data_IF_898117720487
#
_entry.id   IF_898117720487
#
_cell.length_a   1.000
_cell.length_b   1.000
_cell.length_c   1.000
_cell.angle_alpha   90.00
_cell.angle_beta   90.00
_cell.angle_gamma   90.00
#
_symmetry.space_group_name_H-M   'P 1'
#
loop_
_entity.id
_entity.type
_entity.pdbx_description
1 polymer ?
#
# COMPACT_ATOMS: atom_id res chain seq x y z
N UNK A 1 17.67 -11.81 8.83
CA UNK A 1 16.54 -11.25 7.46
C UNK A 1 17.57 -11.71 6.31
N UNK A 2 16.78 -12.31 5.19
CA UNK A 2 17.06 -12.52 4.53
C UNK A 2 16.73 -11.37 3.13
N UNK A 3 17.65 -11.32 2.04
CA UNK A 3 17.71 -10.15 0.99
C UNK A 3 17.58 -10.70 -0.22
N UNK A 4 16.87 -10.59 -0.92
CA UNK A 4 16.76 -11.29 -2.41
C UNK A 4 16.01 -10.28 -3.42
N UNK A 5 17.35 -10.20 -4.54
CA UNK A 5 17.15 -9.13 -6.08
C UNK A 5 16.96 -10.14 -7.00
N UNK A 6 16.34 -10.37 -7.86
CA UNK A 6 16.42 -10.57 -9.04
C UNK A 6 17.51 -9.08 -9.65
N UNK A 7 18.39 -10.77 -10.62
CA UNK A 7 18.95 -9.29 -12.04
C UNK A 7 18.16 -8.47 -12.44
N UNK A 8 18.80 -7.48 -12.97
CA UNK A 8 17.99 -6.09 -13.53
C UNK A 8 17.40 -6.93 -15.02
N UNK A 9 18.09 -7.52 -15.54
CA UNK A 9 17.28 -8.14 -16.73
C UNK A 9 16.29 -9.21 -17.01
N UNK A 10 16.12 -9.64 -15.41
CA UNK A 10 14.90 -10.39 -14.90
C UNK A 10 13.94 -9.45 -14.07
N UNK A 11 14.06 -8.49 -13.71
CA UNK A 11 13.11 -7.69 -13.69
C UNK A 11 11.92 -7.54 -14.21
N UNK A 12 12.65 -6.70 -15.53
CA UNK A 12 11.32 -6.92 -16.24
C UNK A 12 9.77 -8.41 -16.03
N UNK A 13 10.06 -9.44 -15.71
CA UNK A 13 9.13 -10.04 -15.69
C UNK A 13 8.22 -9.34 -13.87
N UNK A 14 9.29 -9.14 -12.72
CA UNK A 14 8.54 -9.12 -12.27
C UNK A 14 8.33 -7.84 -12.26
N UNK A 15 7.84 -6.90 -13.30
CA UNK A 15 6.89 -5.32 -13.64
C UNK A 15 5.31 -6.04 -13.61
N UNK A 16 4.82 -7.49 -13.72
CA UNK A 16 3.61 -7.88 -13.61
C UNK A 16 3.38 -8.53 -12.30
N UNK A 17 1.78 -8.33 -11.35
CA UNK A 17 1.64 -8.24 -10.05
C UNK A 17 1.67 -10.16 -10.05
N UNK A 18 1.08 -10.98 -10.92
CA UNK A 18 1.27 -12.31 -11.53
C UNK A 18 2.68 -12.52 -11.17
N UNK A 19 3.60 -12.01 -12.12
CA UNK A 19 5.10 -12.99 -11.45
C UNK A 19 5.50 -12.86 -10.25
N UNK A 20 5.25 -11.09 -9.72
CA UNK A 20 5.81 -11.43 -8.31
C UNK A 20 5.20 -11.95 -7.05
N UNK A 21 3.88 -12.11 -7.63
CA UNK A 21 3.57 -12.69 -6.72
C UNK A 21 4.19 -14.50 -6.30
N UNK A 22 4.29 -14.79 -8.02
CA UNK A 22 4.68 -16.20 -8.26
C UNK A 22 6.79 -16.27 -7.68
N UNK A 23 7.23 -15.11 -7.90
CA UNK A 23 8.64 -15.29 -7.29
C UNK A 23 8.67 -15.15 -5.58
N UNK A 24 7.25 -14.37 -5.21
CA UNK A 24 7.50 -14.52 -3.28
C UNK A 24 7.00 -15.45 -3.07
N UNK A 25 5.90 -16.45 -3.55
CA UNK A 25 5.56 -17.81 -3.59
C UNK A 25 6.78 -19.01 -3.65
N UNK A 26 7.77 -18.75 -4.92
CA UNK A 26 8.79 -19.90 -4.62
C UNK A 26 9.42 -19.27 -3.81
N UNK A 27 10.18 -18.14 -3.19
CA UNK A 27 11.05 -17.88 -2.21
C UNK A 27 9.93 -18.75 -1.19
N UNK A 28 8.90 -18.24 -0.70
CA UNK A 28 8.51 -19.08 0.55
C UNK A 28 8.35 -20.45 0.46
N UNK A 29 8.30 -20.90 -0.82
CA UNK A 29 8.63 -22.46 -0.53
C UNK A 29 10.01 -22.94 -0.43
N UNK A 30 10.59 -22.19 -1.05
CA UNK A 30 12.41 -22.76 -0.79
C UNK A 30 12.54 -22.77 0.98
N UNK A 31 12.20 -21.60 1.21
CA UNK A 31 12.60 -21.27 2.55
C UNK A 31 11.90 -22.16 3.86
N UNK A 32 10.61 -22.35 3.57
CA UNK A 32 9.65 -23.53 4.53
C UNK A 32 10.81 -25.12 4.03
N UNK A 33 10.83 -25.22 2.92
CA UNK A 33 11.83 -26.75 2.75
C UNK A 33 13.51 -26.65 3.04
N UNK A 34 13.71 -25.98 3.57
CA UNK A 34 14.89 -25.27 4.01
C UNK A 34 14.81 -25.80 5.79
N UNK A 35 13.22 -25.57 6.04
CA UNK A 35 13.11 -25.94 7.96
C UNK A 35 12.51 -24.31 8.29
N UNK A 36 12.60 -23.43 7.65
CA UNK A 36 12.04 -22.12 7.96
C UNK A 36 10.52 -22.20 8.34
N UNK A 37 10.24 -22.57 9.63
CA UNK A 37 8.67 -22.67 9.69
C UNK A 37 7.94 -21.46 9.67
N UNK A 38 7.92 -20.29 9.63
CA UNK A 38 7.82 -19.00 10.14
C UNK A 38 8.60 -18.13 9.24
N UNK A 39 7.40 -16.87 8.61
CA UNK A 39 8.60 -15.53 7.96
C UNK A 39 7.28 -14.97 7.13
N UNK A 40 7.93 -13.44 7.17
CA UNK A 40 7.41 -12.46 6.85
C UNK A 40 8.19 -11.73 5.65
N UNK A 41 7.66 -11.67 4.34
CA UNK A 41 8.48 -11.74 2.90
C UNK A 41 7.78 -10.02 3.10
N UNK A 42 8.81 -8.73 2.50
CA UNK A 42 8.04 -7.59 2.37
C UNK A 42 8.48 -7.33 0.69
N UNK A 43 7.57 -7.33 0.19
CA UNK A 43 8.06 -6.43 -1.44
C UNK A 43 8.57 -5.68 -1.47
N UNK A 44 9.10 -5.02 -1.86
CA UNK A 44 10.34 -3.45 -2.22
C UNK A 44 10.37 -3.81 -3.79
N UNK A 45 10.08 -2.41 -4.13
CA UNK A 45 9.77 -2.01 -5.58
C UNK A 45 10.70 -0.76 -5.42
N UNK A 46 11.87 -0.21 -4.99
CA UNK A 46 12.90 0.65 -5.61
C UNK A 46 14.19 0.59 -4.46
N UNK A 47 15.22 0.64 -4.79
CA UNK A 47 16.51 0.63 -4.46
C UNK A 47 16.81 1.98 -3.26
N UNK A 48 17.85 2.91 -3.09
CA UNK A 48 18.68 3.55 -2.76
C UNK A 48 18.18 4.62 -3.80
N UNK A 49 17.94 4.15 -5.47
CA UNK A 49 17.60 5.49 -6.58
C UNK A 49 15.88 5.06 -6.53
N UNK A 50 15.22 5.81 -6.11
CA UNK A 50 14.10 5.83 -6.18
C UNK A 50 13.48 5.87 -7.29
N UNK A 51 14.62 6.33 -8.60
CA UNK A 51 13.69 6.35 -10.02
C UNK A 51 13.97 5.44 -10.43
N UNK A 52 14.46 4.42 -10.15
CA UNK A 52 15.03 2.91 -10.58
C UNK A 52 14.07 1.88 -9.94
N UNK A 53 13.13 1.19 -10.51
CA UNK A 53 12.55 -0.15 -10.50
C UNK A 53 13.47 -1.30 -10.32
N UNK A 54 13.78 -1.41 -9.08
CA UNK A 54 14.35 -2.61 -8.36
C UNK A 54 13.82 -3.06 -7.37
N UNK A 55 12.77 -4.37 -8.28
CA UNK A 55 12.09 -5.25 -6.89
C UNK A 55 12.93 -5.76 -6.18
N UNK A 56 12.75 -6.36 -4.91
CA UNK A 56 13.46 -7.16 -3.98
C UNK A 56 12.86 -7.43 -3.05
N UNK A 57 12.91 -8.45 -2.65
CA UNK A 57 12.07 -9.28 -1.05
C UNK A 57 13.37 -9.28 0.02
N UNK A 58 12.59 -8.51 1.23
CA UNK A 58 13.38 -8.61 2.18
C UNK A 58 12.19 -9.64 3.28
N UNK A 59 13.14 -11.09 3.39
CA UNK A 59 12.45 -11.59 3.96
C UNK A 59 12.90 -12.15 5.55
N UNK A 60 11.91 -12.04 6.66
CA UNK A 60 12.40 -12.01 8.44
C UNK A 60 11.82 -13.23 8.72
N UNK A 61 12.65 -14.44 8.74
CA UNK A 61 12.86 -15.40 8.87
C UNK A 61 13.55 -15.59 10.30
N UNK A 62 12.39 -16.64 11.38
CA UNK A 62 12.90 -17.15 12.17
C UNK A 62 14.53 -18.22 12.24
N UNK A 63 15.78 -17.25 12.16
CA UNK A 63 16.78 -18.65 12.01
C UNK A 63 18.07 -18.18 12.54
N UNK A 64 18.96 -18.45 12.84
CA UNK A 64 20.60 -18.52 13.39
C UNK A 64 21.34 -17.80 13.46
N UNK A 65 22.34 -17.59 14.58
CA UNK A 65 23.83 -17.91 13.61
C UNK A 65 24.66 -18.55 12.77
N UNK A 66 25.08 -18.19 11.39
CA UNK A 66 25.41 -19.21 10.93
C UNK A 66 27.17 -18.87 10.53
N UNK A 67 27.59 -19.76 10.55
CA UNK A 67 29.45 -19.76 10.22
C UNK A 67 29.57 -19.11 8.53
N UNK A 68 30.49 -18.44 8.07
CA UNK A 68 31.01 -17.91 7.03
C UNK A 68 29.78 -18.86 5.70
N UNK A 69 30.88 -20.29 6.20
CA UNK A 69 30.64 -21.54 5.14
C UNK A 69 29.47 -21.93 5.60
N UNK A 70 28.83 -22.43 5.84
CA UNK A 70 27.50 -22.82 6.26
C UNK A 70 26.26 -21.85 5.36
N UNK A 71 26.75 -20.68 6.05
CA UNK A 71 26.34 -19.58 5.51
C UNK A 71 26.14 -19.77 3.52
N UNK A 72 27.28 -19.73 3.69
CA UNK A 72 27.19 -19.41 1.59
C UNK A 72 27.48 -20.48 1.23
N UNK A 73 27.20 -21.92 1.65
CA UNK A 73 26.24 -23.15 1.13
C UNK A 73 24.66 -22.85 1.16
N UNK A 74 24.11 -22.28 1.99
CA UNK A 74 22.92 -22.32 2.26
C UNK A 74 22.08 -20.60 1.28
N UNK A 75 23.19 -19.80 1.40
CA UNK A 75 23.07 -18.78 0.51
C UNK A 75 22.79 -19.17 -1.66
N UNK A 76 23.76 -20.25 -1.75
CA UNK A 76 23.84 -21.10 -2.64
C UNK A 76 22.90 -22.24 -3.26
N UNK A 77 22.36 -22.82 -2.13
CA UNK A 77 21.06 -23.43 -2.17
C UNK A 77 19.95 -22.58 -2.32
N UNK A 78 19.48 -21.59 -1.92
CA UNK A 78 18.56 -20.55 -2.20
C UNK A 78 18.79 -20.29 -3.40
N UNK A 79 19.86 -19.98 -4.02
CA UNK A 79 19.89 -19.35 -5.33
C UNK A 79 19.18 -20.47 -6.19
N UNK A 80 19.54 -21.96 -5.98
CA UNK A 80 19.53 -23.00 -6.74
C UNK A 80 17.55 -23.18 -6.74
N UNK A 81 16.85 -23.03 -5.79
CA UNK A 81 16.05 -23.71 -5.40
C UNK A 81 14.86 -22.36 -6.09
N UNK A 82 15.49 -21.01 -6.14
CA UNK A 82 14.65 -19.73 -6.75
C UNK A 82 15.12 -19.30 -8.12
N UNK A 83 15.81 -19.75 -8.58
CA UNK A 83 16.25 -19.76 -10.00
C UNK A 83 16.30 -20.30 -10.76
N UNK A 84 15.52 -20.52 -12.62
CA UNK A 84 16.10 -21.77 -12.84
C UNK A 84 17.61 -21.82 -12.98
N UNK A 85 17.48 -23.07 -13.82
CA UNK A 85 19.22 -23.66 -13.72
C UNK A 85 19.82 -22.25 -14.72
N UNK A 86 19.16 -21.60 -15.78
CA UNK A 86 19.82 -21.23 -17.03
C UNK A 86 20.39 -20.10 -16.42
N UNK A 87 19.60 -19.61 -15.50
CA UNK A 87 20.01 -18.00 -14.68
C UNK A 87 20.98 -18.53 -13.77
N UNK A 88 21.13 -19.48 -13.20
CA UNK A 88 22.72 -19.69 -12.01
C UNK A 88 23.20 -20.12 -12.78
N UNK A 89 23.30 -20.66 -13.36
CA UNK A 89 24.36 -21.02 -14.68
C UNK A 89 25.22 -19.45 -15.32
N UNK A 90 24.08 -18.64 -15.32
CA UNK A 90 24.42 -17.46 -16.03
C UNK A 90 25.16 -16.51 -14.88
N UNK A 91 24.52 -16.27 -14.25
CA UNK A 91 24.50 -15.23 -12.93
C UNK A 91 25.85 -15.87 -11.80
N UNK A 92 25.11 -17.50 -11.36
CA UNK A 92 25.76 -18.38 -9.68
C UNK A 92 25.96 -17.24 -8.82
N UNK A 93 27.16 -16.88 -8.00
CA UNK A 93 26.89 -16.74 -7.19
C UNK A 93 27.33 -14.80 -7.05
N UNK A 94 26.59 -13.76 -8.24
CA UNK A 94 26.59 -12.49 -8.44
C UNK A 94 24.96 -12.52 -8.20
N UNK A 95 24.20 -13.55 -8.18
CA UNK A 95 22.52 -13.72 -7.56
C UNK A 95 22.51 -13.52 -5.90
N UNK A 96 21.65 -11.75 -6.10
CA UNK A 96 21.92 -11.47 -4.71
C UNK A 96 20.47 -12.57 -3.71
N UNK A 97 21.42 -12.72 -2.78
CA UNK A 97 20.77 -13.61 -1.75
C UNK A 97 21.92 -13.40 -0.74
N UNK A 98 21.04 -12.64 0.55
CA UNK A 98 22.43 -12.07 1.07
C UNK A 98 21.47 -12.43 2.52
N UNK A 99 21.98 -13.08 3.45
CA UNK A 99 21.46 -13.77 4.86
C UNK A 99 22.38 -12.75 5.46
N UNK A 100 21.96 -12.14 6.42
CA UNK A 100 22.07 -11.44 8.08
C UNK A 100 21.19 -11.78 9.30
N UNK A 101 22.38 -11.95 10.41
CA UNK A 101 21.81 -12.27 11.45
C UNK A 101 21.63 -11.40 11.88
N UNK A 102 21.20 -11.15 13.36
CA UNK A 102 20.57 -9.98 14.40
C UNK A 102 20.58 -10.28 15.91
N UNK A 103 21.93 -10.11 16.18
CA UNK A 103 22.22 -10.61 17.53
C UNK A 103 21.41 -9.33 18.28
N UNK A 104 20.84 -8.30 18.10
CA UNK A 104 20.84 -7.40 19.44
C UNK A 104 19.05 -6.77 19.26
N UNK A 105 18.74 -6.86 19.95
CA UNK A 105 17.06 -6.02 19.93
C UNK A 105 16.81 -4.73 19.08
N UNK A 106 17.94 -4.05 18.89
CA UNK A 106 18.14 -2.50 18.27
C UNK A 106 18.30 -2.86 16.66
N UNK A 107 19.24 -4.37 16.72
CA UNK A 107 19.45 -4.30 15.10
C UNK A 107 17.89 -5.26 14.27
N UNK A 108 17.09 -6.13 15.43
CA UNK A 108 15.97 -6.58 14.82
C UNK A 108 15.29 -4.98 14.40
N UNK A 109 14.90 -4.33 15.76
CA UNK A 109 14.41 -2.91 15.13
C UNK A 109 15.05 -2.63 14.11
N UNK A 110 16.16 -2.03 13.77
CA UNK A 110 16.28 -1.61 12.45
C UNK A 110 15.96 -2.50 11.56
N UNK A 111 16.37 -3.88 11.26
CA UNK A 111 16.17 -4.78 10.44
C UNK A 111 14.11 -4.50 10.04
N UNK A 112 12.82 -4.27 10.95
CA UNK A 112 12.17 -4.44 10.80
C UNK A 112 11.47 -2.68 10.39
N UNK A 113 12.30 -1.94 11.12
CA UNK A 113 11.68 -0.21 10.68
C UNK A 113 12.45 -0.64 8.65
N UNK A 114 13.83 -0.94 8.46
CA UNK A 114 14.33 -0.70 7.09
C UNK A 114 13.09 -1.84 6.04
N UNK A 115 13.19 -2.78 6.51
CA UNK A 115 11.79 -3.78 5.71
C UNK A 115 10.49 -3.27 5.41
N UNK A 116 9.90 -2.49 6.49
CA UNK A 116 8.45 -1.69 6.60
C UNK A 116 8.99 -0.67 5.85
N UNK A 117 9.28 -0.01 5.40
CA UNK A 117 9.64 1.41 5.02
C UNK A 117 8.97 1.28 3.67
N UNK A 118 8.32 2.22 3.38
CA UNK A 118 7.31 2.71 2.41
C UNK A 118 9.15 2.55 0.92
N UNK A 119 8.88 1.60 0.25
CA UNK A 119 10.02 2.04 -0.98
C UNK A 119 9.42 2.69 -2.42
N UNK A 120 8.33 2.44 -2.57
CA UNK A 120 7.39 3.41 -3.83
C UNK A 120 6.75 4.75 -3.49
N UNK A 121 8.05 5.44 -3.67
CA UNK A 121 8.01 6.96 -3.69
C UNK A 121 7.73 7.73 -4.46
N UNK A 122 7.91 7.37 -5.57
CA UNK A 122 8.03 8.33 -6.79
C UNK A 122 6.79 7.65 -7.78
N UNK A 123 5.89 9.16 -8.17
CA UNK A 123 4.77 8.25 -8.53
C UNK A 123 4.90 8.77 -10.32
N UNK A 124 5.60 10.39 -10.40
CA UNK A 124 5.42 10.40 -11.75
C UNK A 124 6.77 9.58 -12.68
N UNK A 125 6.40 9.29 -13.67
CA UNK A 125 6.67 8.16 -14.64
C UNK A 125 6.86 6.58 -14.40
N UNK A 126 5.90 6.58 -12.97
CA UNK A 126 5.72 5.06 -12.28
C UNK A 126 3.82 4.68 -12.62
N UNK A 127 3.08 5.50 -13.49
CA UNK A 127 1.95 5.24 -13.18
C UNK A 127 1.07 3.83 -13.28
N UNK A 128 2.20 3.07 -14.52
CA UNK A 128 2.16 1.87 -14.70
C UNK A 128 2.29 1.31 -13.55
N UNK A 129 3.72 1.33 -12.78
CA UNK A 129 3.40 0.84 -11.72
C UNK A 129 2.72 0.66 -10.36
N UNK A 130 2.09 1.78 -10.47
CA UNK A 130 1.06 1.87 -9.52
C UNK A 130 -0.43 1.24 -9.77
N UNK A 131 -0.17 0.86 -11.18
CA UNK A 131 -2.04 0.37 -11.94
C UNK A 131 -1.05 -1.05 -11.47
N UNK A 132 -0.54 -1.61 -11.45
CA UNK A 132 0.44 -2.58 -11.08
C UNK A 132 -0.10 -3.38 -10.15
N UNK A 133 0.42 -2.47 -9.15
CA UNK A 133 0.79 -2.98 -7.42
C UNK A 133 -0.63 -2.39 -6.64
N UNK A 134 -1.81 -1.96 -7.65
CA UNK A 134 -3.13 -1.33 -7.01
C UNK A 134 -3.63 -3.24 -6.05
N UNK A 135 -4.11 -2.94 -5.40
CA UNK A 135 -4.82 -3.94 -4.29
C UNK A 135 -3.45 -4.79 -3.86
N UNK A 136 -2.53 -5.09 -4.14
CA UNK A 136 -1.23 -6.15 -4.20
C UNK A 136 -0.89 -5.99 -2.83
N UNK A 137 -0.82 -7.34 -1.93
CA UNK A 137 -0.12 -7.37 -0.58
C UNK A 137 0.96 -7.22 -0.77
N UNK A 138 1.48 -6.52 0.10
CA UNK A 138 3.78 -6.01 -0.23
C UNK A 138 3.92 -6.63 1.03
N UNK A 139 3.52 -6.69 1.89
CA UNK A 139 3.93 -7.94 3.11
C UNK A 139 2.48 -9.05 3.54
N UNK A 140 3.77 -10.27 3.50
CA UNK A 140 2.86 -11.39 3.88
C UNK A 140 3.20 -12.38 5.41
N UNK A 141 2.97 -13.18 5.48
CA UNK A 141 3.46 -14.02 6.43
C UNK A 141 3.03 -15.43 6.66
N UNK A 142 4.01 -16.33 6.53
CA UNK A 142 3.66 -17.81 6.86
C UNK A 142 4.02 -18.45 8.34
N UNK A 143 3.43 -19.27 8.65
CA UNK A 143 3.80 -20.32 9.74
C UNK A 143 2.80 -19.77 10.93
N UNK A 144 2.59 -20.30 12.26
CA UNK A 144 2.08 -20.02 13.24
C UNK A 144 2.98 -19.08 14.02
N UNK A 145 2.44 -18.28 14.70
CA UNK A 145 3.12 -16.51 15.54
C UNK A 145 2.67 -17.14 16.95
N UNK A 146 2.06 -17.77 17.35
CA UNK A 146 1.89 -18.26 18.80
C UNK A 146 2.50 -18.46 19.54
N UNK A 147 4.03 -18.42 19.42
CA UNK A 147 4.80 -19.03 20.67
C UNK A 147 5.18 -17.90 21.25
N UNK A 148 5.96 -17.57 22.46
CA UNK A 148 6.57 -16.45 23.58
C UNK A 148 7.12 -15.93 22.62
N UNK A 149 7.18 -14.21 22.94
CA UNK A 149 7.94 -13.00 22.01
C UNK A 149 9.36 -13.69 22.24
N UNK A 150 10.43 -13.68 21.35
CA UNK A 150 11.77 -13.69 21.86
C UNK A 150 12.46 -12.41 22.13
N UNK A 151 11.67 -11.24 22.46
CA UNK A 151 11.98 -10.24 22.64
C UNK A 151 10.54 -9.57 22.86
N UNK A 152 10.26 -8.45 23.96
CA UNK A 152 9.66 -7.71 24.04
C UNK A 152 9.76 -5.83 24.21
N UNK A 153 8.98 -5.34 23.56
CA UNK A 153 8.61 -3.70 23.53
C UNK A 153 8.83 -3.26 25.21
N UNK A 154 9.45 -3.06 25.44
CA UNK A 154 9.63 -2.34 26.95
C UNK A 154 8.63 -1.06 27.38
N UNK A 155 8.41 -0.12 26.31
CA UNK A 155 7.92 1.46 26.92
C UNK A 155 7.30 1.90 25.72
N UNK A 156 6.61 1.29 24.73
CA UNK A 156 5.83 1.16 23.61
C UNK A 156 4.31 0.81 23.54
N UNK A 157 3.79 0.32 24.33
CA UNK A 157 2.57 -0.39 24.83
C UNK A 157 1.64 0.94 24.65
N UNK A 158 1.94 1.95 25.27
CA UNK A 158 0.35 3.12 24.70
C UNK A 158 0.29 3.21 23.20
N UNK A 159 1.72 3.43 22.43
CA UNK A 159 1.92 4.13 21.16
C UNK A 159 1.36 2.60 20.33
N UNK A 160 1.48 1.38 20.23
CA UNK A 160 1.54 0.41 19.92
C UNK A 160 -0.14 0.12 20.19
N UNK A 161 -0.60 -0.07 21.07
CA UNK A 161 -1.50 -0.40 22.41
C UNK A 161 -3.20 -0.49 21.24
N UNK A 162 -2.92 0.80 20.58
CA UNK A 162 -4.11 1.15 19.69
C UNK A 162 -3.85 -0.07 18.60
N UNK A 163 -2.79 -0.46 18.09
CA UNK A 163 -2.78 -0.98 16.64
C UNK A 163 -2.97 -2.90 17.14
N UNK A 164 -2.42 -3.05 18.46
CA UNK A 164 -2.59 -4.13 19.02
C UNK A 164 -4.30 -4.60 19.14
N UNK A 165 -4.80 -3.57 19.97
CA UNK A 165 -6.61 -3.69 19.97
C UNK A 165 -7.44 -3.70 18.47
N UNK A 166 -6.66 -3.30 17.91
CA UNK A 166 -7.11 -3.59 16.35
C UNK A 166 -6.91 -4.43 15.32
N UNK A 167 -5.73 -4.75 15.57
CA UNK A 167 -5.49 -6.46 15.05
C UNK A 167 -6.24 -7.30 16.03
N UNK A 168 -6.46 -7.20 17.27
CA UNK A 168 -7.68 -8.27 18.05
C UNK A 168 -9.16 -7.83 17.74
N UNK A 169 -9.31 -7.02 16.76
CA UNK A 169 -10.74 -6.13 16.35
C UNK A 169 -11.31 -5.68 17.80
N UNK A 170 -10.68 -5.45 18.68
CA UNK A 170 -11.54 -3.94 19.41
C UNK A 170 -11.06 -2.65 19.24
N UNK A 171 -11.72 -2.08 19.59
CA UNK A 171 -11.88 -0.67 19.51
C UNK A 171 -10.37 -0.36 20.11
N UNK A 172 -9.49 0.60 19.83
CA UNK A 172 -8.82 1.17 21.12
C UNK A 172 -8.94 1.70 21.93
N UNK A 173 -10.29 2.34 21.93
CA UNK A 173 -10.94 3.31 22.96
C UNK A 173 -11.92 2.98 23.89
N UNK A 174 -12.80 2.12 23.84
CA UNK A 174 -13.76 1.44 24.99
C UNK A 174 -13.18 -0.22 25.28
N UNK A 175 -12.96 -1.03 23.93
CA UNK A 175 -12.24 -2.44 23.85
C UNK A 175 -13.45 -3.64 23.10
N UNK A 176 -14.54 -2.83 23.31
CA UNK A 176 -15.39 -3.82 22.28
C UNK A 176 -15.51 -4.12 21.21
N UNK A 177 -15.55 -5.05 20.44
CA UNK A 177 -15.38 -5.77 19.28
C UNK A 177 -16.17 -4.40 18.10
N UNK A 178 -15.27 -4.75 17.08
CA UNK A 178 -15.26 -3.86 15.89
C UNK A 178 -16.25 -4.32 14.87
N UNK A 179 -17.26 -3.69 14.70
CA UNK A 179 -17.80 -4.28 13.22
C UNK A 179 -17.26 -2.95 11.98
N UNK A 180 -16.86 -3.71 11.16
CA UNK A 180 -16.08 -3.20 10.16
C UNK A 180 -17.35 -3.12 9.10
N UNK A 181 -17.70 -1.69 8.57
CA UNK A 181 -18.51 -1.98 7.26
C UNK A 181 -17.72 -1.98 5.89
N UNK A 182 -18.64 -3.00 4.98
CA UNK A 182 -18.22 -3.58 4.17
C UNK A 182 -17.57 -2.25 3.07
N UNK A 183 -17.80 -1.14 3.16
CA UNK A 183 -18.23 -0.30 2.24
C UNK A 183 -16.78 0.93 2.56
N UNK A 184 -15.56 1.03 1.04
CA UNK A 184 -14.40 1.69 0.96
C UNK A 184 -15.19 3.31 0.62
N UNK A 185 -14.76 4.24 1.52
CA UNK A 185 -15.44 5.30 1.99
C UNK A 185 -14.08 6.42 0.96
N UNK A 186 -14.28 7.16 0.23
CA UNK A 186 -13.18 8.08 -0.22
C UNK A 186 -12.64 8.44 0.92
N UNK A 187 -11.37 8.65 0.90
CA UNK A 187 -10.37 9.52 2.11
C UNK A 187 -10.62 11.45 2.14
N UNK A 188 -11.03 11.74 1.06
CA UNK A 188 -11.33 13.46 1.18
C UNK A 188 -12.89 13.40 1.86
N UNK A 189 -13.65 12.54 1.85
CA UNK A 189 -15.14 12.30 3.14
C UNK A 189 -15.02 12.00 4.35
N UNK A 190 -13.69 11.82 4.80
CA UNK A 190 -13.74 11.42 6.01
C UNK A 190 -12.48 12.75 6.52
N UNK A 191 -12.25 13.15 5.74
CA UNK A 191 -10.86 13.90 6.26
C UNK A 191 -11.34 14.99 7.46
N UNK A 192 -12.58 15.53 7.04
CA UNK A 192 -13.54 16.62 7.54
C UNK A 192 -13.64 15.67 9.13
N UNK A 193 -13.25 14.59 9.19
CA UNK A 193 -14.28 14.19 10.47
C UNK A 193 -12.84 13.35 11.33
N UNK A 194 -12.29 13.56 10.87
CA UNK A 194 -10.71 13.10 11.49
C UNK A 194 -10.80 13.95 13.05
N UNK A 195 -10.61 13.01 14.32
CA UNK A 195 -10.53 13.50 15.34
C UNK A 195 -9.41 13.55 15.98
N UNK A 196 -8.51 12.65 15.90
CA UNK A 196 -7.68 12.07 16.35
C UNK A 196 -6.35 11.07 15.75
N UNK A 197 -5.06 11.14 15.11
CA UNK A 197 -4.11 10.06 14.57
C UNK A 197 -3.71 9.03 15.74
N UNK A 198 -4.53 7.51 15.40
CA UNK A 198 -4.66 6.54 16.40
C UNK A 198 -2.80 6.10 16.41
N UNK A 199 -2.57 6.56 14.72
CA UNK A 199 -0.97 5.73 14.82
C UNK A 199 -1.18 5.66 13.20
N UNK A 200 -0.11 5.89 12.40
CA UNK A 200 -0.08 6.11 11.31
C UNK A 200 -0.99 5.40 10.09
N UNK A 201 -1.75 6.43 9.43
CA UNK A 201 -2.74 5.63 8.46
C UNK A 201 -4.49 4.73 9.12
N UNK A 202 -4.43 4.97 10.62
CA UNK A 202 -5.48 4.65 11.46
C UNK A 202 -6.25 6.05 12.29
N UNK A 203 -6.92 6.51 11.70
CA UNK A 203 -7.66 7.43 12.21
C UNK A 203 -8.91 7.27 13.38
N UNK A 204 -9.13 8.18 14.56
CA UNK A 204 -10.01 8.15 15.03
C UNK A 204 -11.31 9.27 14.25
N UNK A 205 -12.25 8.65 13.85
CA UNK A 205 -13.41 9.44 13.58
C UNK A 205 -14.21 10.38 14.73
N UNK A 206 -14.92 11.55 14.59
CA UNK A 206 -15.37 12.21 15.96
C UNK A 206 -17.02 11.25 15.55
N UNK A 207 -17.37 11.14 17.17
CA UNK A 207 -18.53 10.02 17.44
C UNK A 207 -19.73 10.78 16.92
N UNK A 208 -19.87 11.78 16.95
CA UNK A 208 -21.07 12.72 16.85
C UNK A 208 -20.59 13.59 15.32
N UNK A 209 -21.19 13.35 14.05
CA UNK A 209 -20.99 13.56 12.95
C UNK A 209 -21.64 15.45 13.65
N UNK A 210 -21.84 16.49 13.54
CA UNK A 210 -21.97 17.82 13.48
C UNK A 210 -23.21 17.57 12.27
N UNK A 211 -24.49 17.96 12.69
CA UNK A 211 -25.90 18.02 11.64
C UNK A 211 -25.39 18.76 10.64
N UNK A 212 -25.51 17.99 9.29
CA UNK A 212 -25.36 18.39 8.02
C UNK A 212 -25.50 20.33 8.30
N UNK A 213 -24.91 20.96 8.16
CA UNK A 213 -24.87 22.53 7.88
C UNK A 213 -26.29 23.01 7.16
N UNK A 214 -27.01 22.97 8.07
CA UNK A 214 -28.96 23.83 7.75
C UNK A 214 -29.32 23.00 6.76
N UNK A 215 -30.90 23.34 6.55
CA UNK A 215 -31.38 23.21 4.92
C UNK A 215 -30.43 23.98 3.54
N UNK A 216 -30.06 24.09 2.52
CA UNK A 216 -30.28 24.58 2.10
C UNK A 216 -30.51 25.89 2.09
N UNK A 217 -29.76 27.07 2.32
CA UNK A 217 -30.93 28.46 2.19
C UNK A 217 -31.30 28.66 0.75
N UNK A 218 -32.43 28.46 0.44
CA UNK A 218 -32.99 28.45 -0.78
C UNK A 218 -33.67 30.36 -1.11
N UNK A 219 -33.72 30.72 0.33
CA UNK A 219 -33.99 32.71 0.15
C UNK A 219 -33.12 33.13 -0.86
N UNK A 220 -32.42 32.99 -0.93
CA UNK A 220 -31.72 33.01 -2.48
C UNK A 220 -32.06 33.09 -3.89
N UNK A 221 -32.86 31.82 -3.70
CA UNK A 221 -33.74 31.68 -5.09
C UNK A 221 -34.73 32.73 -5.22
N UNK A 222 -35.48 32.50 -4.21
CA UNK A 222 -36.78 33.30 -3.95
C UNK A 222 -36.55 35.21 -3.93
N UNK A 223 -35.48 35.97 -3.82
CA UNK A 223 -35.17 36.98 -3.73
C UNK A 223 -34.88 37.51 -5.37
N UNK A 224 -34.65 36.39 -6.14
CA UNK A 224 -34.06 36.95 -7.48
C UNK A 224 -35.49 37.26 -8.54
N UNK A 225 -34.76 38.29 -8.82
CA UNK A 225 -36.19 38.95 -10.29
C UNK A 225 -37.02 37.94 -11.06
N UNK A 226 -38.16 37.61 -11.13
CA UNK A 226 -38.81 36.91 -11.88
C UNK A 226 -38.36 36.11 -13.14
N UNK A 227 -37.59 36.79 -14.02
CA UNK A 227 -36.94 36.99 -15.33
C UNK A 227 -35.63 36.25 -14.95
N UNK A 228 -35.26 35.53 -13.75
CA UNK A 228 -33.66 34.82 -13.46
C UNK A 228 -34.00 33.48 -14.59
N UNK A 229 -32.90 33.09 -15.00
CA UNK A 229 -32.43 31.75 -15.64
C UNK A 229 -32.68 30.92 -14.57
N UNK A 230 -32.01 31.06 -13.29
CA UNK A 230 -32.49 30.03 -12.31
C UNK A 230 -33.77 29.56 -11.00
N UNK A 231 -34.74 30.54 -11.92
CA UNK A 231 -36.37 30.46 -11.52
C UNK A 231 -37.28 29.43 -12.20
N UNK A 232 -36.59 29.40 -13.66
CA UNK A 232 -37.17 28.62 -14.42
C UNK A 232 -36.78 27.08 -14.26
N UNK A 233 -38.33 26.21 -14.67
CA UNK A 233 -38.11 25.00 -14.80
C UNK A 233 -36.53 24.14 -15.60
N UNK A 234 -36.49 23.20 -15.51
CA UNK A 234 -35.34 22.58 -16.20
C UNK A 234 -35.86 22.27 -18.30
N UNK A 235 -37.24 22.58 -18.58
CA UNK A 235 -37.88 22.48 -19.31
C UNK A 235 -37.46 23.61 -19.85
N UNK A 236 -37.95 24.73 -19.15
CA UNK A 236 -37.72 26.48 -19.96
C UNK A 236 -36.13 26.61 -20.19
N UNK A 237 -35.52 26.60 -19.20
CA UNK A 237 -33.80 26.50 -19.04
C UNK A 237 -33.78 25.83 -20.79
N UNK A 238 -34.10 24.72 -21.04
CA UNK A 238 -33.53 24.14 -21.99
C UNK A 238 -34.12 24.82 -23.93
N UNK A 239 -35.12 25.78 -23.63
CA UNK A 239 -35.91 26.29 -24.86
C UNK A 239 -35.16 27.25 -24.62
N UNK A 240 -34.55 28.51 -23.49
CA UNK A 240 -33.97 29.66 -23.48
C UNK A 240 -32.32 28.88 -24.35
N UNK A 241 -32.06 28.13 -23.86
CA UNK A 241 -30.07 27.70 -24.45
C UNK A 241 -30.56 27.23 -25.78
N UNK A 242 -31.43 26.08 -26.28
CA UNK A 242 -31.58 26.18 -27.30
C UNK A 242 -31.97 27.49 -28.29
N UNK A 243 -32.91 28.39 -27.67
CA UNK A 243 -32.73 29.96 -28.68
C UNK A 243 -31.79 30.45 -28.61
N UNK A 244 -30.60 30.72 -27.55
CA UNK A 244 -29.43 31.33 -27.70
C UNK A 244 -28.44 30.87 -28.64
N UNK A 245 -28.52 29.23 -28.64
CA UNK A 245 -27.43 28.45 -29.99
C UNK A 245 -28.05 29.88 -31.10
N UNK A 246 -29.28 29.16 -31.56
CA UNK A 246 -29.95 29.82 -32.70
C UNK A 246 -30.13 31.36 -33.21
N UNK A 247 -29.86 31.70 -32.33
CA UNK A 247 -29.26 33.46 -32.50
C UNK A 247 -27.98 33.55 -32.58
N UNK A 248 -27.05 32.63 -31.73
CA UNK A 248 -25.96 32.75 -32.29
C UNK A 248 -25.60 32.43 -33.33
N UNK A 249 -25.73 31.24 -33.82
CA UNK A 249 -25.74 30.68 -34.92
C UNK A 249 -26.42 31.47 -36.34
N UNK A 250 -27.43 32.09 -36.14
CA UNK A 250 -27.70 33.16 -37.45
C UNK A 250 -26.95 34.46 -37.07
N UNK A 251 -26.27 35.05 -36.05
CA UNK A 251 -25.38 35.91 -35.55
C UNK A 251 -23.89 35.47 -36.43
N UNK A 252 -23.73 34.48 -36.54
CA UNK A 252 -22.25 33.21 -37.07
C UNK A 252 -22.55 33.96 -38.45
N UNK A 253 -24.08 33.80 -39.43
CA UNK A 253 -24.03 33.73 -40.28
C UNK A 253 -24.16 34.74 -41.22
N UNK A 254 -24.49 35.84 -40.45
CA UNK A 254 -24.86 37.56 -41.31
C UNK A 254 -23.40 38.15 -40.97
N UNK A 255 -22.85 37.28 -40.35
CA UNK A 255 -21.03 38.29 -39.86
C UNK A 255 -20.54 37.29 -40.76
N UNK A 256 -21.07 36.21 -41.95
CA UNK A 256 -20.16 35.68 -42.60
C UNK A 256 -20.51 35.74 -44.04
N UNK A 257 -21.50 36.73 -44.23
CA UNK A 257 -22.12 36.95 -45.38
C UNK A 257 -21.33 38.57 -45.84
#
# INVERSE_FOLDING_TARGET
MITIRPPNELQLFERSRKQRRRFTDTVTNALKSLGYRRGIPFAHFFGDDKSKYAFHLHVLVDGDWLDPEPLDELCRKIRRMIYPRWVVKRWGDKLAVNYRYKPTQAQVYQALDYCSRPTFTLFDGNEWLADSIRGERKVRSWGKWDEEPKWHLDESEKKVHSLVALQKGKCPVCGEPIKWDKGVTPFAQVQAEVDTELAPGYLLLQTERAPPKGRLDLSNLIELPDGDYRKHSNACRKEIDRHRELISRRHDYELAS
#
